data_IF_351228025947
#
_entry.id   IF_351228025947
#
_cell.length_a   1.000
_cell.length_b   1.000
_cell.length_c   1.000
_cell.angle_alpha   90.00
_cell.angle_beta   90.00
_cell.angle_gamma   90.00
#
_symmetry.space_group_name_H-M   'P 1'
#
loop_
_entity.id
_entity.type
_entity.pdbx_description
1 polymer ?
#
# COMPACT_ATOMS: atom_id res chain seq x y z
N UNK A 1 23.01 -6.74 29.77
CA UNK A 1 21.66 -6.14 29.14
C UNK A 1 21.32 -6.12 28.42
N UNK A 2 20.50 -6.14 27.21
CA UNK A 2 20.21 -6.13 25.71
C UNK A 2 19.90 -4.30 25.67
N UNK A 3 20.52 -3.54 25.06
CA UNK A 3 19.89 -2.66 24.56
C UNK A 3 18.80 -2.69 23.44
N UNK A 4 17.19 -2.25 23.35
CA UNK A 4 16.49 -2.44 22.70
C UNK A 4 17.21 -1.47 21.33
N UNK A 5 17.35 -0.47 21.70
CA UNK A 5 17.64 0.92 20.58
C UNK A 5 18.85 0.66 20.12
N UNK A 6 20.14 -0.17 20.52
CA UNK A 6 21.39 -1.02 19.77
C UNK A 6 20.52 -2.21 19.05
N UNK A 7 19.85 -2.98 19.27
CA UNK A 7 19.52 -4.23 18.72
C UNK A 7 18.54 -3.49 17.00
N UNK A 8 17.84 -2.87 17.58
CA UNK A 8 17.14 -2.40 16.33
C UNK A 8 18.57 -1.68 15.17
N UNK A 9 19.19 -0.22 15.88
CA UNK A 9 20.20 0.07 15.09
C UNK A 9 20.80 -0.81 14.28
N UNK A 10 21.18 -1.62 14.71
CA UNK A 10 22.06 -2.85 14.06
C UNK A 10 21.42 -3.60 13.10
N UNK A 11 20.12 -4.14 13.39
CA UNK A 11 18.90 -4.68 12.38
C UNK A 11 19.47 -3.68 10.81
N UNK A 12 19.06 -2.20 11.00
CA UNK A 12 19.27 -1.36 9.87
C UNK A 12 20.29 -1.83 9.06
N UNK A 13 21.68 -1.38 9.77
CA UNK A 13 22.71 -1.76 9.41
C UNK A 13 22.84 -2.81 8.48
N UNK A 14 22.65 -4.11 9.19
CA UNK A 14 22.33 -5.35 8.44
C UNK A 14 21.15 -5.52 7.80
N UNK A 15 20.14 -4.92 7.37
CA UNK A 15 19.28 -5.03 6.30
C UNK A 15 18.49 -5.99 7.26
N UNK A 16 18.34 -6.25 7.81
CA UNK A 16 16.85 -7.39 8.34
C UNK A 16 16.47 -6.59 8.53
N UNK A 17 14.68 -7.28 8.21
CA UNK A 17 13.61 -7.46 7.33
C UNK A 17 12.42 -7.40 8.86
N UNK A 18 12.91 -8.07 9.59
CA UNK A 18 12.39 -8.30 10.60
C UNK A 18 13.62 -8.88 12.37
N UNK A 19 12.94 -8.20 13.55
CA UNK A 19 13.56 -9.21 14.75
C UNK A 19 12.61 -9.90 15.76
N UNK A 20 13.25 -10.80 15.71
CA UNK A 20 12.54 -11.87 16.57
C UNK A 20 13.49 -11.76 18.55
N UNK A 21 12.47 -11.36 19.27
CA UNK A 21 12.42 -11.67 20.71
C UNK A 21 11.54 -12.57 21.06
N UNK A 22 12.24 -13.90 21.63
CA UNK A 22 11.63 -15.02 22.81
C UNK A 22 12.70 -15.36 23.31
N UNK A 23 11.45 -15.48 24.41
CA UNK A 23 12.50 -16.47 25.80
C UNK A 23 13.33 -17.71 25.21
N UNK A 24 14.61 -17.90 25.99
CA UNK A 24 15.30 -19.15 26.17
C UNK A 24 16.31 -18.96 24.27
N UNK A 25 16.10 -17.86 23.57
CA UNK A 25 16.71 -17.80 22.30
C UNK A 25 17.75 -16.27 22.28
N UNK A 26 18.72 -16.07 21.93
CA UNK A 26 19.25 -14.77 21.74
C UNK A 26 18.15 -14.30 20.67
N UNK A 27 18.18 -12.12 20.84
CA UNK A 27 17.66 -11.96 19.90
C UNK A 27 17.92 -12.83 18.44
N UNK A 28 17.38 -12.70 17.18
CA UNK A 28 17.92 -13.06 16.26
C UNK A 28 16.87 -12.07 15.18
N UNK A 29 17.78 -11.91 13.91
CA UNK A 29 17.28 -10.67 12.68
C UNK A 29 16.83 -12.06 11.34
N UNK A 30 16.05 -11.38 10.63
CA UNK A 30 15.47 -11.93 9.62
C UNK A 30 16.52 -11.51 8.44
N UNK A 31 17.31 -11.78 7.65
CA UNK A 31 18.29 -11.87 6.98
C UNK A 31 17.88 -12.24 5.37
N UNK A 32 17.94 -11.95 4.71
CA UNK A 32 17.55 -12.64 2.72
C UNK A 32 16.72 -13.65 3.39
N UNK A 33 15.46 -13.65 4.30
CA UNK A 33 14.68 -14.54 4.83
C UNK A 33 14.97 -15.48 5.70
N UNK A 34 16.37 -15.66 5.97
CA UNK A 34 16.54 -16.43 6.77
C UNK A 34 17.12 -16.04 8.32
N UNK A 35 16.95 -16.63 9.91
CA UNK A 35 16.65 -16.46 10.76
C UNK A 35 17.68 -16.74 11.41
N UNK A 36 18.62 -15.84 11.81
CA UNK A 36 19.96 -15.73 12.57
C UNK A 36 19.86 -15.16 13.44
N UNK A 37 20.27 -15.96 14.72
CA UNK A 37 20.69 -14.93 16.19
C UNK A 37 22.21 -14.11 16.24
N UNK A 38 21.92 -13.06 16.92
CA UNK A 38 22.77 -12.48 17.11
C UNK A 38 23.49 -13.14 18.55
N UNK A 39 24.95 -12.50 18.10
CA UNK A 39 25.95 -13.16 19.42
C UNK A 39 25.11 -12.30 20.61
N UNK A 40 25.20 -13.40 21.72
CA UNK A 40 24.70 -12.82 23.11
C UNK A 40 24.15 -14.07 23.83
N UNK A 41 23.59 -13.60 25.05
CA UNK A 41 22.91 -14.68 25.94
C UNK A 41 21.47 -14.91 25.67
N UNK A 42 20.95 -15.76 26.05
CA UNK A 42 19.61 -16.23 25.69
C UNK A 42 18.94 -15.23 26.73
N UNK A 43 17.56 -14.81 26.14
CA UNK A 43 16.48 -13.61 26.25
C UNK A 43 15.87 -15.32 27.53
N UNK A 44 15.52 -14.79 28.91
CA UNK A 44 14.64 -14.81 29.88
C UNK A 44 13.71 -13.85 29.52
N UNK A 45 12.83 -14.95 30.24
CA UNK A 45 10.98 -13.74 30.55
C UNK A 45 11.13 -12.29 31.28
N UNK A 46 11.99 -12.27 32.04
CA UNK A 46 12.36 -11.18 32.89
C UNK A 46 12.86 -10.34 31.92
N UNK A 47 13.99 -10.38 31.35
CA UNK A 47 14.73 -9.44 30.21
C UNK A 47 13.68 -8.71 28.96
N UNK A 48 12.70 -10.28 28.80
CA UNK A 48 12.01 -9.92 27.71
C UNK A 48 10.60 -8.17 28.31
N UNK A 49 10.40 -8.68 29.71
CA UNK A 49 9.05 -7.83 30.65
C UNK A 49 10.32 -6.39 30.50
N UNK A 50 11.27 -6.61 30.40
CA UNK A 50 12.10 -5.24 30.95
C UNK A 50 12.40 -4.72 29.37
N UNK A 51 12.52 -5.28 28.38
CA UNK A 51 12.53 -4.12 27.07
C UNK A 51 11.37 -4.06 26.90
N UNK A 52 10.00 -4.90 26.46
CA UNK A 52 8.71 -4.66 26.19
C UNK A 52 8.29 -3.78 26.80
N UNK A 53 7.84 -4.23 28.46
CA UNK A 53 7.05 -3.15 28.59
C UNK A 53 6.96 -1.73 28.62
N UNK A 54 8.16 -1.18 28.40
CA UNK A 54 8.36 0.63 28.62
C UNK A 54 7.99 0.98 27.26
N UNK A 55 8.20 0.01 25.88
CA UNK A 55 7.20 0.60 24.61
C UNK A 55 5.57 0.75 25.19
N UNK A 56 5.04 0.08 25.52
CA UNK A 56 3.95 0.05 25.18
C UNK A 56 3.14 1.36 26.72
N UNK A 57 2.29 2.18 25.80
CA UNK A 57 1.66 2.98 27.12
C UNK A 57 0.63 2.11 27.52
N UNK A 58 -0.02 2.89 28.34
CA UNK A 58 -1.97 2.31 28.96
C UNK A 58 -2.48 1.45 28.26
N UNK A 59 -3.18 2.00 27.23
CA UNK A 59 -3.55 1.08 26.53
C UNK A 59 -3.12 -0.34 25.78
N UNK A 60 -1.72 -0.04 25.39
CA UNK A 60 -1.12 -1.21 24.59
C UNK A 60 -1.19 -2.50 25.70
N UNK A 61 -0.85 -2.13 26.87
CA UNK A 61 -0.24 -2.99 28.42
C UNK A 61 -1.96 -3.69 28.34
N UNK A 62 -2.73 -3.16 28.41
CA UNK A 62 -4.79 -3.16 28.68
C UNK A 62 -5.25 -3.96 27.28
N UNK A 63 -4.48 -3.81 25.55
CA UNK A 63 -5.00 -5.18 24.92
C UNK A 63 -3.91 -6.05 25.01
N UNK A 64 -2.87 -6.04 25.34
CA UNK A 64 -2.09 -7.24 25.79
C UNK A 64 -2.34 -7.74 26.58
N UNK A 65 -3.14 -7.51 27.96
CA UNK A 65 -3.94 -8.19 28.75
C UNK A 65 -4.83 -8.91 28.80
N UNK A 66 -5.82 -8.30 27.94
CA UNK A 66 -7.08 -8.82 27.65
C UNK A 66 -7.13 -9.35 26.06
N UNK A 67 -6.40 -8.80 24.93
CA UNK A 67 -6.74 -10.27 24.06
C UNK A 67 -5.00 -11.00 23.46
N UNK A 68 -4.42 -10.54 24.72
CA UNK A 68 -2.83 -11.86 24.44
C UNK A 68 -1.57 -11.00 23.35
N UNK A 69 -2.03 -9.89 23.12
CA UNK A 69 -1.26 -9.35 22.02
C UNK A 69 -1.99 -7.99 21.81
N UNK A 70 -0.70 -6.93 20.84
CA UNK A 70 -1.00 -5.70 21.15
C UNK A 70 0.10 -5.28 19.55
N UNK A 71 -0.24 -4.94 18.99
CA UNK A 71 0.50 -3.78 17.70
C UNK A 71 0.54 -2.55 17.56
N UNK A 72 2.10 -1.85 17.55
CA UNK A 72 2.12 -0.53 17.75
C UNK A 72 3.35 -0.06 17.19
N UNK A 73 3.65 1.36 16.56
CA UNK A 73 4.59 1.39 15.73
C UNK A 73 5.67 2.22 17.08
N UNK A 74 7.34 1.80 16.63
CA UNK A 74 8.29 2.51 17.09
C UNK A 74 9.46 2.91 16.75
N UNK A 75 9.36 4.41 17.08
CA UNK A 75 10.50 4.79 15.91
C UNK A 75 11.64 5.64 16.77
N UNK A 76 13.38 5.02 15.82
CA UNK A 76 13.78 5.56 16.58
C UNK A 76 14.55 7.27 15.87
N UNK A 77 15.00 7.76 16.37
CA UNK A 77 15.29 9.50 15.45
C UNK A 77 16.54 8.93 14.73
N UNK A 78 16.26 9.34 13.35
CA UNK A 78 17.76 9.00 12.77
C UNK A 78 18.19 7.86 12.49
N UNK A 79 17.14 6.66 13.31
CA UNK A 79 17.23 5.15 12.98
C UNK A 79 16.16 4.69 11.46
N UNK A 80 15.34 5.31 12.44
CA UNK A 80 14.12 4.18 11.21
C UNK A 80 12.92 4.09 12.39
N UNK A 81 11.63 3.75 11.31
CA UNK A 81 10.57 2.99 12.48
C UNK A 81 9.87 1.91 12.11
N UNK A 82 9.85 1.27 13.06
CA UNK A 82 9.25 -0.17 13.19
C UNK A 82 7.68 -0.58 13.65
N UNK A 83 7.70 -1.70 12.72
CA UNK A 83 5.98 -1.93 13.36
C UNK A 83 6.20 -2.79 14.64
N UNK A 84 5.97 -2.71 15.67
CA UNK A 84 6.13 -3.95 17.12
C UNK A 84 4.96 -4.53 17.03
N UNK A 85 4.85 -6.04 17.13
CA UNK A 85 3.89 -6.83 17.79
C UNK A 85 4.63 -7.68 18.56
N UNK A 86 3.64 -7.19 20.23
CA UNK A 86 4.10 -7.73 21.16
C UNK A 86 2.85 -9.12 21.59
N UNK A 87 3.46 -10.41 22.06
CA UNK A 87 2.16 -10.83 21.83
C UNK A 87 2.74 -12.30 23.27
N UNK A 88 1.77 -12.68 23.95
CA UNK A 88 2.12 -13.54 24.98
C UNK A 88 2.37 -15.34 24.46
N UNK A 89 3.13 -15.73 24.92
CA UNK A 89 3.43 -17.54 24.25
C UNK A 89 4.27 -18.13 26.02
N UNK A 90 3.18 -19.61 26.16
CA UNK A 90 3.41 -20.33 27.41
C UNK A 90 3.66 -19.24 28.32
N UNK A 91 2.98 -18.72 28.81
CA UNK A 91 2.97 -17.73 29.70
C UNK A 91 4.54 -16.66 30.13
N UNK A 92 4.65 -16.53 28.62
CA UNK A 92 5.80 -15.46 28.59
C UNK A 92 5.45 -14.10 27.77
N UNK A 93 6.72 -13.06 27.47
CA UNK A 93 6.14 -12.21 26.72
C UNK A 93 6.78 -12.72 25.12
N UNK A 94 6.57 -12.67 24.02
CA UNK A 94 7.63 -12.44 22.57
C UNK A 94 7.45 -11.19 22.10
N UNK A 95 7.92 -11.03 21.11
CA UNK A 95 8.20 -10.11 19.94
C UNK A 95 8.45 -10.43 18.68
N UNK A 96 7.47 -9.16 17.89
CA UNK A 96 7.88 -9.48 16.60
C UNK A 96 8.19 -8.09 15.72
N UNK A 97 9.33 -7.57 15.65
CA UNK A 97 9.26 -6.25 15.08
C UNK A 97 9.73 -6.17 13.49
N UNK A 98 8.98 -5.44 13.06
CA UNK A 98 9.16 -5.04 11.48
C UNK A 98 9.77 -4.06 10.99
N UNK A 99 11.42 -3.60 10.29
CA UNK A 99 11.58 -3.00 9.95
C UNK A 99 10.74 -2.40 8.77
N UNK A 100 10.69 -1.07 8.83
CA UNK A 100 9.77 0.20 7.87
C UNK A 100 11.20 0.81 7.11
N UNK A 101 10.70 0.71 5.83
CA UNK A 101 11.88 1.46 4.69
C UNK A 101 12.05 2.88 5.19
N UNK A 102 13.27 3.30 5.36
CA UNK A 102 13.21 4.60 5.68
C UNK A 102 13.65 5.27 4.41
N UNK A 103 13.58 5.10 3.07
CA UNK A 103 13.82 5.63 2.07
C UNK A 103 12.63 5.79 1.25
N UNK A 104 11.48 6.78 0.59
CA UNK A 104 10.63 6.26 -0.18
C UNK A 104 10.89 6.12 -1.28
N UNK A 105 11.25 5.28 -2.31
CA UNK A 105 11.49 4.91 -3.64
C UNK A 105 11.33 5.82 -5.00
N UNK A 106 12.12 6.49 -5.78
CA UNK A 106 11.21 7.46 -7.19
C UNK A 106 10.12 6.51 -7.76
N UNK A 107 9.14 6.86 -8.53
CA UNK A 107 8.79 6.48 -9.02
C UNK A 107 9.51 5.54 -10.47
N UNK A 108 10.79 6.12 -10.99
CA UNK A 108 10.69 5.66 -12.17
C UNK A 108 11.54 4.11 -11.87
N UNK A 109 12.41 3.51 -10.52
CA UNK A 109 13.15 2.87 -9.66
C UNK A 109 11.72 1.48 -9.16
N UNK A 110 10.30 1.97 -9.85
CA UNK A 110 9.31 1.28 -9.35
C UNK A 110 8.97 1.20 -10.52
N UNK A 111 9.37 1.22 -12.03
CA UNK A 111 8.87 1.32 -13.20
C UNK A 111 7.15 1.89 -13.10
N UNK A 112 6.81 3.18 -12.41
CA UNK A 112 5.37 3.93 -12.67
C UNK A 112 5.77 4.79 -13.99
N UNK A 113 4.38 4.81 -14.45
CA UNK A 113 4.35 5.41 -16.02
C UNK A 113 4.23 7.22 -15.88
N UNK A 114 4.93 7.62 -16.72
CA UNK A 114 5.04 8.88 -16.59
C UNK A 114 3.80 9.03 -16.39
N UNK A 115 2.54 8.83 -17.39
CA UNK A 115 1.25 9.64 -17.06
C UNK A 115 0.57 9.36 -15.91
N UNK A 116 0.81 7.94 -15.19
CA UNK A 116 0.32 8.15 -13.70
C UNK A 116 1.12 8.79 -13.17
N UNK A 117 2.13 9.47 -12.60
CA UNK A 117 3.03 10.72 -12.21
C UNK A 117 2.15 11.86 -12.69
N UNK A 118 1.91 11.77 -13.60
CA UNK A 118 1.17 13.27 -14.25
C UNK A 118 -0.06 13.51 -12.97
N UNK A 119 -0.61 12.72 -12.86
CA UNK A 119 -2.05 12.37 -11.33
C UNK A 119 -1.52 13.09 -10.50
N UNK A 120 0.04 13.26 -10.34
CA UNK A 120 -0.01 14.13 -9.26
C UNK A 120 -0.47 16.28 -9.31
N UNK A 121 0.10 15.96 -10.50
CA UNK A 121 -0.93 17.36 -10.61
C UNK A 121 -2.08 18.00 -10.64
N UNK A 122 -2.68 16.81 -10.38
CA UNK A 122 -4.12 17.44 -10.78
C UNK A 122 -4.95 18.05 -9.16
N UNK A 123 -5.67 18.87 -9.15
CA UNK A 123 -6.42 19.72 -8.27
C UNK A 123 -7.48 18.78 -7.80
N UNK A 124 -8.13 17.76 -8.20
CA UNK A 124 -9.04 17.23 -7.52
C UNK A 124 -8.94 15.84 -8.22
N UNK A 125 -10.00 14.96 -7.72
CA UNK A 125 -10.45 13.95 -8.18
C UNK A 125 -9.99 12.26 -7.53
N UNK A 126 -10.24 10.92 -7.90
CA UNK A 126 -9.84 10.10 -7.51
C UNK A 126 -8.84 9.40 -7.99
N UNK A 127 -7.72 8.93 -7.45
CA UNK A 127 -6.57 8.08 -8.27
C UNK A 127 -6.95 6.36 -6.87
N UNK A 128 -6.80 5.57 -7.96
CA UNK A 128 -6.89 3.92 -6.98
C UNK A 128 -5.80 3.15 -7.58
N UNK A 129 -5.08 2.82 -6.82
CA UNK A 129 -3.81 1.50 -6.61
C UNK A 129 -4.62 0.39 -5.77
N UNK A 130 -4.49 -0.21 -6.67
CA UNK A 130 -5.06 -1.42 -6.23
C UNK A 130 -4.48 -2.59 -6.48
N UNK A 131 -4.66 -4.21 -5.81
CA UNK A 131 -4.08 -5.27 -5.98
C UNK A 131 -4.02 -6.14 -4.97
N UNK A 132 -3.54 -7.31 -5.24
CA UNK A 132 -3.27 -8.04 -3.49
C UNK A 132 -2.46 -7.79 -2.66
N UNK A 133 -3.00 -8.01 -1.14
CA UNK A 133 -1.42 -8.32 -0.30
C UNK A 133 -0.48 -8.12 -0.84
N UNK A 134 0.35 -7.22 -0.57
CA UNK A 134 2.15 -7.30 -1.19
C UNK A 134 2.24 -6.93 -1.88
N UNK A 135 1.90 -6.37 -2.71
CA UNK A 135 2.09 -6.00 -4.78
C UNK A 135 2.31 -4.74 -4.60
N UNK A 136 2.73 -4.21 -3.17
CA UNK A 136 3.53 -3.24 -3.07
C UNK A 136 2.53 -1.44 -3.28
N UNK A 137 1.79 -1.59 -3.22
CA UNK A 137 0.63 -0.59 -3.61
C UNK A 137 0.72 0.38 -2.27
N UNK A 138 1.28 0.21 -1.01
CA UNK A 138 1.54 1.60 -0.44
C UNK A 138 3.11 2.21 -0.73
N UNK A 139 4.03 1.32 -1.68
CA UNK A 139 5.04 1.91 -1.80
C UNK A 139 4.86 2.60 -3.11
N UNK A 140 4.08 2.52 -4.01
CA UNK A 140 3.62 3.15 -5.03
C UNK A 140 2.82 4.47 -4.67
N UNK A 141 2.03 4.48 -3.82
CA UNK A 141 0.92 5.64 -2.89
C UNK A 141 2.61 6.89 -2.36
N UNK A 142 3.00 6.22 -1.33
CA UNK A 142 4.18 6.91 -0.68
C UNK A 142 4.98 7.25 -1.84
N UNK A 143 5.60 6.53 -3.10
CA UNK A 143 6.07 7.51 -4.25
C UNK A 143 5.53 8.75 -5.03
N UNK A 144 3.82 8.47 -5.25
CA UNK A 144 3.23 9.46 -5.61
C UNK A 144 3.10 10.80 -4.52
N UNK A 145 2.95 10.89 -3.29
CA UNK A 145 2.37 11.37 -2.20
C UNK A 145 4.34 12.42 -2.10
N UNK A 146 5.15 11.56 -2.45
CA UNK A 146 6.46 11.78 -2.33
C UNK A 146 6.92 13.29 -3.66
N UNK A 147 6.10 12.79 -4.74
CA UNK A 147 6.31 13.21 -5.73
C UNK A 147 5.62 15.22 -5.15
N UNK A 148 4.31 14.77 -5.02
CA UNK A 148 3.59 16.08 -4.78
C UNK A 148 4.20 16.93 -3.46
N UNK A 149 4.79 16.66 -2.45
CA UNK A 149 5.38 16.94 -1.69
C UNK A 149 6.30 17.80 -1.99
N UNK A 150 7.26 16.89 -2.91
CA UNK A 150 8.53 17.85 -3.34
C UNK A 150 8.09 19.14 -4.14
N UNK A 151 6.94 18.80 -4.98
CA UNK A 151 6.66 19.62 -5.92
C UNK A 151 5.79 20.84 -5.45
N UNK A 152 4.83 20.20 -5.24
CA UNK A 152 3.37 21.68 -4.54
C UNK A 152 3.48 22.14 -3.06
N UNK A 153 2.83 23.64 -2.77
CA UNK A 153 2.86 23.38 -1.68
C UNK A 153 1.78 23.29 -0.88
N UNK A 154 1.33 22.25 -0.83
CA UNK A 154 -0.45 21.54 -0.82
C UNK A 154 -0.11 21.21 1.06
N UNK A 155 -1.34 20.81 1.13
CA UNK A 155 -1.19 20.57 2.58
C UNK A 155 -1.86 18.80 2.11
N UNK A 156 -1.53 17.63 2.69
CA UNK A 156 -1.11 16.53 2.65
C UNK A 156 -1.39 15.97 4.07
N UNK A 157 -2.92 15.38 3.98
CA UNK A 157 -3.25 14.45 5.00
C UNK A 157 -3.13 12.51 4.56
N UNK A 158 -2.55 12.10 5.50
CA UNK A 158 -2.59 10.42 5.54
C UNK A 158 -3.12 9.84 6.27
N UNK A 159 -4.30 8.90 5.97
CA UNK A 159 -4.94 8.40 6.83
C UNK A 159 -4.45 6.60 7.00
N UNK A 160 -3.60 6.04 7.56
CA UNK A 160 -2.61 4.55 7.66
C UNK A 160 -3.36 3.61 7.95
N UNK A 161 -3.17 2.66 8.68
CA UNK A 161 -3.16 0.99 9.15
C UNK A 161 -2.09 0.48 8.88
N UNK A 162 -0.58 0.09 9.01
CA UNK A 162 -0.51 1.57 9.68
C UNK A 162 0.57 2.08 8.74
N UNK A 163 0.97 3.60 9.77
CA UNK A 163 2.02 4.42 8.73
C UNK A 163 3.34 3.43 8.15
N UNK A 164 3.18 2.86 7.31
CA UNK A 164 4.72 2.18 6.31
C UNK A 164 6.12 3.58 6.12
N UNK A 165 5.59 4.51 5.67
CA UNK A 165 6.67 5.48 5.01
C UNK A 165 6.22 6.87 5.98
N UNK A 166 7.29 7.28 6.55
CA UNK A 166 7.68 8.38 6.84
C UNK A 166 7.95 9.86 5.84
N UNK A 167 6.91 10.67 5.62
CA UNK A 167 7.24 12.09 4.68
C UNK A 167 7.75 13.27 5.75
N UNK A 168 8.88 13.72 5.34
CA UNK A 168 9.38 14.62 5.57
C UNK A 168 8.64 16.31 4.98
N UNK A 169 8.50 17.06 5.77
CA UNK A 169 7.42 17.91 5.29
C UNK A 169 8.85 18.13 4.14
N UNK A 170 8.87 18.76 2.68
CA UNK A 170 9.39 19.81 2.01
C UNK A 170 8.46 20.92 1.47
N UNK A 171 8.02 21.36 0.04
CA UNK A 171 6.91 21.71 -0.15
C UNK A 171 5.62 21.94 0.25
N UNK A 172 5.42 20.51 0.42
CA UNK A 172 4.22 20.19 1.38
C UNK A 172 3.94 20.58 2.82
N UNK A 173 3.10 20.63 3.85
CA UNK A 173 2.72 19.85 4.91
C UNK A 173 2.27 18.81 4.70
N UNK A 174 3.00 17.64 5.29
CA UNK A 174 2.50 16.20 5.88
C UNK A 174 1.96 15.96 6.55
N UNK A 175 0.60 15.78 7.11
CA UNK A 175 0.03 15.29 8.14
C UNK A 175 -0.25 13.75 8.26
N UNK A 176 0.37 12.93 8.66
CA UNK A 176 0.24 11.56 8.19
C UNK A 176 -0.87 11.54 9.73
N UNK A 177 -1.60 10.30 9.74
CA UNK A 177 -2.99 10.02 10.91
C UNK A 177 -2.81 8.25 10.49
N UNK A 178 -2.19 7.62 12.27
CA UNK A 178 -2.18 5.95 12.02
C UNK A 178 -3.72 5.64 12.63
N UNK A 179 -4.25 4.97 12.15
CA UNK A 179 -5.81 4.45 12.44
C UNK A 179 -5.35 3.79 13.99
N UNK A 180 -6.54 3.38 15.02
CA UNK A 180 -6.09 3.04 15.74
C UNK A 180 -5.35 3.68 16.86
N UNK A 181 -4.44 4.49 16.43
CA UNK A 181 -3.75 5.59 17.05
C UNK A 181 -4.39 6.96 17.27
N UNK A 182 -4.10 7.47 15.94
CA UNK A 182 -4.66 8.89 15.78
C UNK A 182 -5.90 9.34 15.68
N UNK A 183 -6.57 8.17 15.01
CA UNK A 183 -8.18 8.08 15.31
C UNK A 183 -8.89 6.60 15.25
N UNK A 184 -9.99 6.40 15.10
CA UNK A 184 -10.70 5.20 15.78
C UNK A 184 -10.63 4.18 14.46
N UNK A 185 -10.98 4.90 13.26
CA UNK A 185 -11.35 3.96 11.93
C UNK A 185 -11.41 5.59 10.72
N UNK A 186 -11.48 4.70 10.00
CA UNK A 186 -11.04 5.06 8.25
C UNK A 186 -12.23 7.00 8.41
N UNK A 187 -13.43 6.41 8.44
CA UNK A 187 -14.14 6.98 8.59
C UNK A 187 -14.46 8.19 9.12
N UNK A 188 -14.21 8.21 10.21
CA UNK A 188 -14.06 9.29 10.84
C UNK A 188 -13.17 10.13 10.68
N UNK A 189 -12.06 9.81 10.25
CA UNK A 189 -10.88 10.10 10.32
C UNK A 189 -10.90 11.12 9.03
N UNK A 190 -11.43 10.36 8.00
CA UNK A 190 -11.57 10.93 6.57
C UNK A 190 -12.52 12.38 6.75
N UNK A 191 -13.55 12.12 8.04
CA UNK A 191 -14.55 13.12 7.56
C UNK A 191 -13.94 14.32 8.63
N UNK A 192 -12.91 13.47 9.48
CA UNK A 192 -12.24 14.76 10.22
C UNK A 192 -11.47 15.73 9.50
N UNK A 193 -10.67 14.88 8.54
CA UNK A 193 -9.58 15.27 7.73
C UNK A 193 -10.10 16.29 6.40
N UNK A 194 -11.31 16.48 5.91
CA UNK A 194 -12.42 17.17 5.51
C UNK A 194 -12.23 18.93 5.88
N UNK A 195 -12.14 18.75 7.59
CA UNK A 195 -11.97 20.21 8.31
C UNK A 195 -10.92 20.18 8.70
N UNK A 196 -9.36 19.69 8.13
CA UNK A 196 -8.62 20.45 8.25
C UNK A 196 -7.84 20.67 6.98
N UNK A 197 -8.87 21.55 6.47
CA UNK A 197 -7.98 22.43 5.14
C UNK A 197 -6.84 21.45 4.23
N UNK A 198 -7.78 20.02 3.84
CA UNK A 198 -6.51 19.66 2.57
C UNK A 198 -6.73 19.60 1.33
N UNK A 199 -5.31 19.83 0.83
CA UNK A 199 -5.45 19.71 -1.05
C UNK A 199 -5.17 18.38 -1.56
N UNK A 200 -4.87 17.46 -0.81
CA UNK A 200 -4.23 16.16 -1.08
C UNK A 200 -4.76 15.27 0.00
N UNK A 201 -5.61 13.89 0.18
CA UNK A 201 -5.88 13.02 0.80
C UNK A 201 -5.71 11.42 0.62
N UNK A 202 -4.85 10.86 1.33
CA UNK A 202 -4.64 9.39 1.51
C UNK A 202 -5.28 9.32 2.04
N UNK A 203 -6.25 7.69 1.81
CA UNK A 203 -6.88 6.79 2.18
C UNK A 203 -6.30 5.45 2.02
N UNK A 204 -5.37 5.01 3.37
CA UNK A 204 -4.60 3.79 2.79
C UNK A 204 -5.83 2.63 2.64
N UNK A 205 -6.66 2.39 2.56
CA UNK A 205 -8.06 1.51 1.95
C UNK A 205 -9.33 1.98 2.05
N UNK A 206 -10.05 1.34 1.14
CA UNK A 206 -11.42 1.49 1.51
C UNK A 206 -11.85 0.52 1.28
N UNK A 207 -12.64 -0.17 2.41
CA UNK A 207 -13.29 -1.23 2.44
C UNK A 207 -14.82 -1.39 2.59
N UNK A 208 -15.14 -0.24 3.50
CA UNK A 208 -16.99 -0.46 3.59
C UNK A 208 -17.61 1.11 3.38
N UNK A 209 -18.71 1.02 3.26
CA UNK A 209 -19.71 2.01 2.17
C UNK A 209 -19.12 3.18 3.05
N UNK A 210 -18.98 3.66 4.62
CA UNK A 210 -19.15 5.14 4.67
C UNK A 210 -17.38 5.38 4.19
N UNK A 211 -16.37 4.91 4.49
CA UNK A 211 -15.32 5.29 3.84
C UNK A 211 -15.10 6.01 2.53
N UNK A 212 -15.98 4.16 1.40
CA UNK A 212 -16.06 4.71 0.18
C UNK A 212 -16.61 6.14 -0.53
N UNK A 213 -18.10 6.18 -0.17
CA UNK A 213 -19.09 7.57 0.16
C UNK A 213 -18.32 8.98 0.75
N UNK A 214 -17.63 8.61 1.53
CA UNK A 214 -16.93 10.04 1.92
C UNK A 214 -16.55 10.38 1.05
N UNK A 215 -14.88 9.30 0.67
CA UNK A 215 -13.79 9.72 -0.38
C UNK A 215 -14.34 10.30 -1.65
N UNK A 216 -15.63 9.47 -1.87
CA UNK A 216 -16.16 10.23 -3.26
C UNK A 216 -16.19 11.58 -2.64
N UNK A 217 -17.17 11.63 -2.23
CA UNK A 217 -17.48 13.30 -1.65
C UNK A 217 -16.57 14.14 -1.59
N UNK A 218 -15.54 13.65 -1.11
CA UNK A 218 -13.71 14.41 -1.22
C UNK A 218 -13.66 14.74 -2.27
N UNK A 219 -13.49 13.69 -3.30
CA UNK A 219 -13.15 14.30 -4.89
C UNK A 219 -14.31 15.27 -5.30
N UNK A 220 -15.30 14.80 -5.51
CA UNK A 220 -16.29 16.08 -6.09
C UNK A 220 -16.09 17.07 -5.49
N UNK A 221 -15.83 17.03 -4.05
CA UNK A 221 -15.88 19.06 -3.39
C UNK A 221 -14.22 19.67 -3.19
N UNK A 222 -13.46 18.93 -4.30
CA UNK A 222 -12.68 19.36 -4.73
C UNK A 222 -10.86 19.02 -4.05
N UNK A 223 -10.97 17.97 -3.28
CA UNK A 223 -9.68 17.27 -3.17
C UNK A 223 -9.41 16.40 -4.05
N UNK A 224 -7.91 16.04 -4.27
CA UNK A 224 -6.97 14.93 -4.90
C UNK A 224 -7.38 13.87 -3.88
N UNK A 225 -7.71 12.80 -4.03
CA UNK A 225 -7.87 11.69 -3.42
C UNK A 225 -7.03 10.59 -3.85
N UNK A 226 -6.33 9.79 -3.28
CA UNK A 226 -5.24 9.11 -3.42
C UNK A 226 -5.76 7.49 -2.50
N UNK A 227 -6.45 6.24 -2.67
CA UNK A 227 -6.72 5.28 -2.05
C UNK A 227 -6.29 3.64 -2.80
N UNK A 228 -6.57 2.74 -1.46
CA UNK A 228 -6.07 1.18 -2.13
C UNK A 228 -7.76 0.52 -1.84
N UNK A 229 -7.86 -1.00 -2.53
CA UNK A 229 -8.50 -1.45 -2.55
C UNK A 229 -7.83 -2.95 -3.06
N UNK A 230 -8.36 -4.01 -2.53
CA UNK A 230 -7.72 -5.57 -2.94
C UNK A 230 -7.72 -6.14 -4.07
N UNK A 231 -8.37 -5.36 -5.35
CA UNK A 231 -8.83 -5.82 -6.36
C UNK A 231 -7.81 -6.05 -7.55
N UNK A 232 -7.90 -7.36 -8.37
CA UNK A 232 -6.95 -7.04 -9.77
C UNK A 232 -8.20 -7.15 -10.70
N UNK A 233 -7.68 -5.60 -11.35
CA UNK A 233 -7.97 -5.33 -12.48
C UNK A 233 -9.11 -4.29 -12.41
N UNK A 234 -8.95 -3.05 -12.71
CA UNK A 234 -9.53 -2.13 -12.91
C UNK A 234 -11.00 -1.89 -12.98
N UNK A 235 -11.47 -2.39 -14.44
CA UNK A 235 -13.40 -2.81 -14.23
C UNK A 235 -13.58 -3.74 -12.99
N UNK A 236 -13.11 -4.50 -12.41
CA UNK A 236 -13.44 -4.98 -11.17
C UNK A 236 -13.25 -4.43 -10.01
N UNK A 237 -12.43 -3.54 -9.98
CA UNK A 237 -12.06 -2.41 -8.61
C UNK A 237 -13.76 -1.36 -8.91
N UNK A 238 -13.65 -1.16 -10.03
CA UNK A 238 -14.81 -0.28 -10.53
C UNK A 238 -16.25 -1.09 -9.87
N UNK A 239 -16.44 -2.20 -10.18
CA UNK A 239 -17.56 -2.90 -10.02
C UNK A 239 -17.75 -3.22 -8.34
N UNK A 240 -16.70 -3.47 -8.08
CA UNK A 240 -16.23 -3.51 -6.18
C UNK A 240 -16.53 -2.30 -5.47
N UNK A 241 -16.37 -1.11 -6.04
CA UNK A 241 -17.03 0.27 -5.35
C UNK A 241 -18.58 -0.07 -5.20
N UNK A 242 -19.08 0.21 -6.28
CA UNK A 242 -20.35 0.08 -6.64
C UNK A 242 -21.52 -1.08 -5.95
N UNK A 243 -20.87 -2.07 -5.48
CA UNK A 243 -21.22 -3.58 -5.25
C UNK A 243 -21.18 -3.44 -4.06
N UNK A 244 -20.69 -2.44 -3.19
CA UNK A 244 -20.39 -1.81 -1.23
C UNK A 244 -21.83 -1.64 -0.87
N UNK A 245 -22.70 -0.54 -2.21
CA UNK A 245 -23.78 0.05 -1.86
C UNK A 245 -25.26 -0.67 -1.83
N UNK A 246 -26.05 -0.49 -1.59
CA UNK A 246 -27.38 -1.00 -1.47
C UNK A 246 -28.47 -0.94 -3.07
N UNK A 247 -28.39 -1.73 -3.68
CA UNK A 247 -28.99 -1.45 -5.21
C UNK A 247 -30.17 -0.30 -5.72
N UNK A 248 -30.63 0.46 -4.66
CA UNK A 248 -30.96 1.36 -4.88
C UNK A 248 -30.22 2.71 -4.97
N UNK A 249 -28.75 2.64 -4.68
CA UNK A 249 -27.88 3.41 -4.35
C UNK A 249 -27.21 3.43 -5.48
N UNK A 250 -26.85 2.25 -6.20
CA UNK A 250 -25.94 1.78 -7.38
C UNK A 250 -25.55 2.73 -8.26
N UNK A 251 -27.22 3.19 -9.19
CA UNK A 251 -26.85 3.91 -10.14
C UNK A 251 -26.52 5.37 -9.59
N UNK A 252 -26.50 5.93 -8.43
CA UNK A 252 -26.37 6.97 -8.36
C UNK A 252 -24.76 7.32 -7.81
N UNK A 253 -24.31 6.04 -7.47
CA UNK A 253 -22.94 6.14 -7.34
C UNK A 253 -22.06 5.60 -8.34
N UNK A 254 -22.59 5.33 -9.67
CA UNK A 254 -21.62 5.22 -10.71
C UNK A 254 -21.96 6.33 -11.11
N UNK A 255 -22.43 7.38 -11.27
CA UNK A 255 -22.60 8.46 -11.72
C UNK A 255 -21.41 9.88 -11.26
N UNK A 256 -21.53 9.47 -9.69
CA UNK A 256 -20.85 9.97 -8.92
C UNK A 256 -18.89 9.63 -9.41
N UNK A 257 -19.15 8.51 -9.29
CA UNK A 257 -17.57 7.66 -9.16
C UNK A 257 -17.02 8.33 -10.83
N UNK A 258 -18.20 8.16 -11.81
CA UNK A 258 -17.51 8.46 -13.27
C UNK A 258 -17.33 10.04 -13.47
N UNK A 259 -17.92 11.17 -12.20
CA UNK A 259 -17.39 11.72 -12.24
C UNK A 259 -16.05 12.26 -11.74
N UNK A 260 -15.61 12.02 -10.56
CA UNK A 260 -14.05 11.94 -10.07
C UNK A 260 -13.30 10.86 -10.14
N UNK A 261 -13.76 9.55 -10.40
CA UNK A 261 -12.38 8.78 -11.20
C UNK A 261 -11.31 9.40 -11.95
N UNK A 262 -10.46 9.25 -11.67
CA UNK A 262 -9.03 9.97 -12.74
C UNK A 262 -8.62 8.93 -13.02
N UNK A 263 -7.51 7.88 -12.22
CA UNK A 263 -6.88 6.40 -12.72
C UNK A 263 -7.17 5.54 -12.18
N UNK A 264 -6.92 4.35 -12.41
CA UNK A 264 -6.75 2.74 -11.21
C UNK A 264 -5.62 2.55 -12.25
N UNK A 265 -4.79 2.21 -11.33
CA UNK A 265 -3.53 1.45 -11.57
C UNK A 265 -3.88 0.39 -10.64
N UNK A 266 -3.93 -1.13 -11.24
CA UNK A 266 -3.98 -2.27 -10.48
C UNK A 266 -2.25 -3.00 -10.95
N UNK A 267 -1.98 -3.54 -9.85
CA UNK A 267 -0.77 -3.90 -9.60
C UNK A 267 -0.25 -5.43 -8.98
N UNK A 268 0.49 -5.98 -9.82
CA UNK A 268 0.99 -7.34 -9.13
C UNK A 268 2.34 -7.48 -9.13
N UNK A 269 3.28 -7.54 -8.40
CA UNK A 269 4.67 -7.74 -8.26
C UNK A 269 5.18 -9.25 -7.85
N UNK A 270 6.00 -9.78 -9.11
CA UNK A 270 6.11 -10.52 -9.52
C UNK A 270 7.77 -10.67 -9.27
N UNK A 271 8.57 -12.01 -8.99
CA UNK A 271 9.91 -12.29 -9.28
C UNK A 271 10.53 -12.03 -10.33
N UNK A 272 11.32 -11.41 -10.35
CA UNK A 272 12.75 -11.46 -11.87
C UNK A 272 13.23 -12.88 -11.91
N UNK A 273 13.38 -12.74 -13.51
CA UNK A 273 13.86 -14.21 -13.86
C UNK A 273 15.18 -14.24 -13.29
N UNK A 274 16.03 -13.69 -13.17
CA UNK A 274 17.39 -13.16 -12.36
C UNK A 274 17.39 -14.02 -11.41
N UNK A 275 16.35 -13.94 -10.39
CA UNK A 275 16.36 -14.14 -9.12
C UNK A 275 16.84 -12.51 -7.91
N UNK A 276 16.85 -11.48 -8.49
CA UNK A 276 17.30 -10.41 -8.34
C UNK A 276 16.34 -9.72 -7.43
N UNK A 277 15.28 -9.79 -7.37
CA UNK A 277 14.38 -9.26 -6.50
C UNK A 277 12.57 -9.61 -7.21
N UNK A 278 12.45 -8.24 -7.32
CA UNK A 278 10.73 -8.27 -7.81
C UNK A 278 10.73 -7.42 -8.39
N UNK A 279 9.84 -7.11 -9.90
CA UNK A 279 9.62 -6.30 -10.59
C UNK A 279 7.71 -5.86 -10.70
N UNK A 280 7.50 -4.80 -10.85
CA UNK A 280 5.61 -4.32 -10.68
C UNK A 280 5.02 -4.43 -11.85
N UNK A 281 4.11 -5.28 -11.87
CA UNK A 281 3.41 -5.46 -13.29
C UNK A 281 2.18 -4.10 -13.18
N UNK A 282 1.84 -3.47 -13.92
CA UNK A 282 0.93 -1.80 -13.96
C UNK A 282 -0.41 -2.24 -15.01
N UNK A 283 -1.44 -2.60 -14.83
CA UNK A 283 -2.29 -2.06 -15.57
C UNK A 283 -2.71 -0.93 -15.42
N UNK A 284 -3.19 -0.16 -16.43
CA UNK A 284 -3.26 1.41 -15.82
C UNK A 284 -4.58 1.64 -16.52
N UNK A 285 -5.57 2.00 -16.10
CA UNK A 285 -6.66 2.61 -16.84
C UNK A 285 -6.75 4.49 -16.45
N UNK A 286 -6.71 5.68 -17.33
CA UNK A 286 -7.33 6.71 -17.42
C UNK A 286 -8.44 6.67 -17.34
N UNK A 287 -9.46 7.28 -16.81
CA UNK A 287 -11.15 7.44 -17.12
C UNK A 287 -11.24 8.86 -17.69
N UNK A 288 -11.38 8.57 -18.72
CA UNK A 288 -11.28 9.27 -20.58
C UNK A 288 -12.99 9.10 -20.41
N UNK A 289 -13.68 10.13 -21.42
CA UNK A 289 -15.20 9.92 -21.43
C UNK A 289 -15.72 8.82 -21.68
N UNK A 290 -14.96 7.98 -22.98
CA UNK A 290 -15.48 6.46 -23.28
C UNK A 290 -15.50 5.73 -21.41
N UNK A 291 -14.59 5.69 -21.01
CA UNK A 291 -14.77 4.87 -19.70
C UNK A 291 -15.96 5.38 -18.52
N UNK A 292 -16.05 6.63 -18.56
CA UNK A 292 -17.27 7.48 -17.80
C UNK A 292 -18.39 7.04 -18.04
N UNK A 293 -18.75 6.98 -19.88
CA UNK A 293 -19.75 6.19 -20.07
C UNK A 293 -20.27 5.12 -19.57
N UNK A 294 -19.28 4.13 -19.66
CA UNK A 294 -19.47 2.76 -19.78
C UNK A 294 -19.54 2.26 -18.00
N UNK A 295 -18.98 3.28 -17.25
CA UNK A 295 -19.14 2.99 -15.70
C UNK A 295 -20.19 3.29 -15.58
N UNK A 296 -21.07 4.85 -15.85
CA UNK A 296 -22.69 5.30 -16.15
C UNK A 296 -23.54 4.46 -16.26
N UNK A 297 -23.29 3.60 -17.58
CA UNK A 297 -24.03 2.39 -17.92
C UNK A 297 -24.36 0.83 -17.84
N UNK A 298 -23.82 0.74 -16.62
CA UNK A 298 -22.91 -0.36 -16.33
C UNK A 298 -22.23 -1.28 -17.11
N UNK A 299 -21.63 -0.85 -17.80
CA UNK A 299 -21.00 -1.85 -18.73
C UNK A 299 -19.01 -2.19 -18.66
N UNK A 300 -18.97 -2.02 -17.38
CA UNK A 300 -17.51 -2.07 -16.79
C UNK A 300 -16.64 -3.00 -17.49
N UNK A 301 -17.40 -4.15 -18.12
CA UNK A 301 -16.79 -5.04 -18.71
C UNK A 301 -16.02 -5.17 -19.99
N UNK A 302 -16.48 -3.56 -20.68
CA UNK A 302 -16.14 -3.08 -22.26
C UNK A 302 -15.12 -2.18 -21.73
N UNK A 303 -14.41 -1.95 -20.54
CA UNK A 303 -13.27 -1.10 -20.32
C UNK A 303 -12.08 -1.44 -20.86
N UNK A 304 -11.88 -3.08 -20.70
CA UNK A 304 -10.26 -3.73 -21.33
C UNK A 304 -9.94 -3.63 -23.08
N UNK A 305 -11.15 -3.42 -23.58
CA UNK A 305 -11.41 -2.88 -24.79
C UNK A 305 -10.81 -1.68 -24.86
N UNK A 306 -11.11 -0.51 -24.17
CA UNK A 306 -11.14 0.84 -24.47
C UNK A 306 -9.37 1.25 -24.22
N UNK A 307 -9.15 0.00 -23.24
CA UNK A 307 -8.26 -0.08 -22.52
C UNK A 307 -6.83 -0.13 -24.01
N UNK A 308 -7.01 -1.50 -24.36
CA UNK A 308 -6.48 -1.98 -25.67
C UNK A 308 -6.09 -0.42 -26.83
N UNK A 309 -7.16 0.03 -26.94
CA UNK A 309 -7.52 0.72 -27.88
C UNK A 309 -6.73 2.21 -27.72
N UNK A 310 -6.24 2.49 -26.59
CA UNK A 310 -5.67 3.89 -25.81
C UNK A 310 -4.97 3.60 -25.22
N UNK A 311 -3.93 2.48 -25.84
CA UNK A 311 -2.49 2.58 -25.34
C UNK A 311 -1.34 3.71 -25.44
N UNK A 312 -1.86 4.95 -26.64
CA UNK A 312 -1.01 5.78 -26.98
C UNK A 312 -1.43 7.01 -25.76
N UNK A 313 -2.17 6.67 -25.32
CA UNK A 313 -2.47 7.65 -23.81
C UNK A 313 -2.05 6.82 -22.61
N UNK A 314 -1.25 6.39 -22.56
CA UNK A 314 -0.81 5.61 -21.38
C UNK A 314 -1.94 4.56 -20.69
N UNK A 315 -2.87 4.13 -21.66
CA UNK A 315 -3.72 2.69 -20.80
C UNK A 315 -2.89 1.32 -21.29
N UNK A 316 -2.73 0.25 -19.93
CA UNK A 316 -2.29 -0.55 -20.10
C UNK A 316 -2.76 -1.88 -19.97
N UNK A 317 -3.50 -2.44 -20.32
CA UNK A 317 -3.65 -3.93 -19.78
C UNK A 317 -3.15 -4.72 -18.56
N UNK A 318 -2.91 -5.60 -17.79
CA UNK A 318 -2.12 -6.19 -16.95
C UNK A 318 -1.95 -7.14 -18.22
N UNK A 319 -1.94 -8.14 -18.84
CA UNK A 319 -1.38 -8.59 -20.04
C UNK A 319 -0.51 -8.40 -20.82
N UNK A 320 -1.00 -6.68 -21.12
CA UNK A 320 0.19 -6.06 -22.38
C UNK A 320 1.31 -5.68 -20.74
N UNK A 321 0.71 -5.44 -19.75
CA UNK A 321 2.01 -5.46 -18.98
C UNK A 321 2.90 -6.95 -18.47
N UNK A 322 2.34 -7.26 -18.65
CA UNK A 322 2.82 -8.87 -18.31
C UNK A 322 4.17 -9.44 -19.44
N UNK A 323 3.56 -8.83 -20.57
CA UNK A 323 4.06 -9.53 -21.53
C UNK A 323 5.38 -8.41 -22.57
N UNK A 324 4.61 -7.14 -22.09
CA UNK A 324 6.07 -6.43 -21.93
C UNK A 324 7.12 -6.86 -21.38
N UNK A 325 7.40 -7.55 -19.93
CA UNK A 325 7.96 -7.62 -19.02
C UNK A 325 8.61 -9.01 -19.50
N UNK A 326 8.10 -9.91 -19.90
CA UNK A 326 8.59 -11.00 -20.40
C UNK A 326 9.47 -10.66 -21.79
N UNK A 327 9.19 -9.98 -22.61
CA UNK A 327 10.01 -9.01 -24.03
C UNK A 327 10.95 -8.68 -23.06
N UNK A 328 11.34 -8.26 -22.38
CA UNK A 328 12.23 -7.08 -21.44
C UNK A 328 13.07 -8.50 -20.75
N UNK A 329 12.69 -9.50 -21.10
CA UNK A 329 13.57 -10.81 -19.82
C UNK A 329 13.26 -10.43 -18.59
N UNK A 330 12.22 -9.83 -18.09
CA UNK A 330 12.34 -9.57 -16.83
C UNK A 330 11.65 -10.41 -15.61
N UNK A 331 10.87 -11.13 -16.49
CA UNK A 331 10.14 -12.20 -16.11
C UNK A 331 9.96 -13.71 -17.20
N UNK A 332 10.17 -15.07 -16.34
CA UNK A 332 9.74 -16.02 -17.23
C UNK A 332 8.53 -16.10 -17.78
N UNK A 333 8.47 -17.13 -18.43
CA UNK A 333 7.17 -17.53 -19.42
C UNK A 333 5.98 -18.36 -18.11
N UNK A 334 6.21 -18.75 -17.48
CA UNK A 334 5.54 -19.12 -16.89
C UNK A 334 5.58 -17.91 -15.66
N UNK A 335 5.70 -17.19 -15.28
CA UNK A 335 5.22 -16.11 -14.45
C UNK A 335 4.19 -15.28 -15.19
N UNK A 336 4.56 -15.26 -16.39
CA UNK A 336 3.80 -14.30 -17.26
C UNK A 336 2.14 -15.14 -17.73
N UNK A 337 1.98 -16.03 -17.90
CA UNK A 337 1.02 -17.16 -17.57
C UNK A 337 0.74 -17.19 -16.50
N UNK A 338 0.79 -17.56 -15.70
CA UNK A 338 0.18 -17.64 -14.66
C UNK A 338 -0.27 -16.48 -14.02
N UNK A 339 0.19 -15.15 -13.93
CA UNK A 339 -0.59 -13.79 -13.56
C UNK A 339 -1.04 -13.10 -14.51
N UNK A 340 -1.24 -13.75 -15.62
CA UNK A 340 -2.51 -12.94 -16.62
C UNK A 340 -3.83 -12.67 -16.36
N UNK A 341 -4.68 -12.24 -17.03
CA UNK A 341 -6.15 -12.38 -16.96
C UNK A 341 -6.70 -13.24 -17.98
N UNK A 342 -6.23 -13.36 -18.79
CA UNK A 342 -6.14 -14.35 -20.04
C UNK A 342 -5.05 -15.02 -20.07
N UNK A 343 -5.16 -16.33 -19.38
CA UNK A 343 -3.68 -17.48 -19.78
C UNK A 343 -3.55 -18.16 -20.44
N UNK A 344 -4.52 -18.40 -21.75
CA UNK A 344 -4.74 -18.97 -22.84
C UNK A 344 -4.18 -18.48 -24.04
N UNK A 345 -4.73 -16.95 -23.78
CA UNK A 345 -4.07 -16.25 -24.69
C UNK A 345 -2.66 -15.87 -24.97
N UNK A 346 -2.17 -15.68 -23.74
CA UNK A 346 -0.82 -15.47 -22.54
C UNK A 346 0.27 -16.44 -23.46
N UNK A 347 -0.30 -17.72 -23.19
CA UNK A 347 0.58 -18.61 -23.76
C UNK A 347 0.69 -18.85 -25.11
N UNK A 348 -0.02 -18.74 -25.38
CA UNK A 348 0.15 -18.30 -27.17
C UNK A 348 1.27 -17.44 -27.52
N UNK A 349 0.92 -16.92 -27.29
CA UNK A 349 1.89 -15.30 -27.52
C UNK A 349 3.31 -16.15 -27.11
N UNK A 350 3.66 -16.02 -25.30
CA UNK A 350 5.17 -16.59 -25.00
C UNK A 350 5.53 -17.66 -25.76
N UNK A 351 4.95 -18.59 -26.26
CA UNK A 351 5.39 -19.41 -26.94
C UNK A 351 5.19 -19.96 -28.17
N UNK A 352 4.95 -18.80 -28.99
CA UNK A 352 4.56 -18.70 -30.72
C UNK A 352 5.82 -17.75 -31.02
N UNK A 353 6.62 -16.92 -30.52
CA UNK A 353 7.59 -16.19 -30.32
C UNK A 353 8.97 -17.13 -30.32
N UNK A 354 9.01 -18.02 -31.38
CA UNK A 354 10.22 -18.36 -31.37
C UNK A 354 10.47 -18.55 -33.31
#
# INVERSE_FOLDING_TARGET
MYNLDEILMQSVKVRASDIHLTTGRPPSYRIDGVLAPIEGERLTPQMLEDILMPLMDVRHREELQNNGQTDFAYAISGVGRFRVNVFKQRGTLASVMRSLPFNIPEPEDLGIPVEVVEMTSRKRGLVLVTGPTGSGKSTTLASLIHVINRNYPYHIITLEDPIEYLHRHDKSVVNQREIGSDSTNYAQALRAALREDPDVILVGEMRDLETISTAITAAETGHLVFSTLHTIGADKTIDRIIDVFPPNQQQQIRIQLASVLECVVSQQLLKKADGSGRVAALEVLFANNAVRNLIRESKTYQIASIMQTNKRAGMQTMDDALYDLYMRKLIDADNAVTYAQDPVSMNKKVNFDF
#
